data_IF_578977247793
#
_entry.id   IF_578977247793
#
_cell.length_a   1.000
_cell.length_b   1.000
_cell.length_c   1.000
_cell.angle_alpha   90.00
_cell.angle_beta   90.00
_cell.angle_gamma   90.00
#
_symmetry.space_group_name_H-M   'P 1'
#
loop_
_entity.id
_entity.type
_entity.pdbx_description
1 polymer ?
#
# COMPACT_ATOMS: atom_id res chain seq x y z
N UNK A 1 -19.24 3.03 -27.24
CA UNK A 1 -20.40 3.13 -25.37
C UNK A 1 -19.94 1.51 -25.58
N UNK A 2 -18.97 1.57 -24.99
CA UNK A 2 -18.71 0.03 -24.40
C UNK A 2 -18.17 0.29 -23.04
N UNK A 3 -19.59 -0.60 -22.04
CA UNK A 3 -19.38 -0.42 -20.89
C UNK A 3 -18.74 -0.83 -20.17
N UNK A 4 -19.20 -0.10 -18.49
CA UNK A 4 -18.42 -0.42 -17.24
C UNK A 4 -19.02 -1.71 -16.46
N UNK A 5 -18.26 -2.27 -17.27
CA UNK A 5 -17.85 -3.76 -16.50
C UNK A 5 -17.57 -3.74 -14.83
N UNK A 6 -17.83 -4.80 -14.51
CA UNK A 6 -17.00 -4.64 -12.87
C UNK A 6 -15.37 -5.43 -13.44
N UNK A 7 -14.95 -4.75 -14.22
CA UNK A 7 -13.61 -5.64 -14.53
C UNK A 7 -13.02 -4.02 -15.16
N UNK A 8 -14.03 -2.82 -15.20
CA UNK A 8 -13.47 -1.65 -15.49
C UNK A 8 -12.32 -0.61 -14.30
N UNK A 9 -12.03 -1.68 -13.52
CA UNK A 9 -11.56 -0.74 -12.25
C UNK A 9 -9.58 -1.17 -12.79
N UNK A 10 -9.23 -0.04 -13.09
CA UNK A 10 -7.55 0.55 -13.43
C UNK A 10 -6.66 -0.21 -12.34
N UNK A 11 -5.19 -0.42 -12.74
CA UNK A 11 -4.26 -1.07 -11.94
C UNK A 11 -4.12 -0.25 -10.96
N UNK A 12 -3.91 -0.83 -9.89
CA UNK A 12 -3.47 -0.08 -8.61
C UNK A 12 -2.10 -0.37 -8.16
N UNK A 13 -0.84 0.61 -7.72
CA UNK A 13 0.00 0.29 -6.98
C UNK A 13 -0.45 0.65 -5.92
N UNK A 14 0.44 -0.47 -4.95
CA UNK A 14 0.74 -0.45 -3.56
C UNK A 14 2.48 0.50 -3.21
N UNK A 15 2.76 1.83 -3.08
CA UNK A 15 3.48 2.51 -3.11
C UNK A 15 4.25 2.29 -1.49
N UNK A 16 5.40 1.48 -1.78
CA UNK A 16 5.40 1.13 -0.51
C UNK A 16 7.67 1.11 -0.11
N UNK A 17 7.94 1.64 0.69
CA UNK A 17 9.34 1.25 1.26
C UNK A 17 9.59 1.71 2.97
N UNK A 18 10.01 0.58 3.85
CA UNK A 18 10.57 0.67 4.78
C UNK A 18 10.70 1.45 5.27
N UNK A 19 11.46 2.74 4.92
CA UNK A 19 11.55 3.72 5.57
C UNK A 19 10.83 4.65 5.59
N UNK A 20 9.46 4.80 4.79
CA UNK A 20 8.40 5.62 4.64
C UNK A 20 7.73 5.25 6.51
N UNK A 21 8.07 4.55 7.32
CA UNK A 21 7.66 4.34 8.32
C UNK A 21 8.93 4.73 9.67
N UNK A 22 9.98 4.85 9.09
CA UNK A 22 10.68 5.47 10.49
C UNK A 22 10.31 6.64 10.94
N UNK A 23 9.54 7.61 11.15
CA UNK A 23 9.56 8.73 11.37
C UNK A 23 9.04 8.46 12.82
N UNK A 24 9.40 9.32 14.17
CA UNK A 24 8.85 9.46 15.40
C UNK A 24 8.60 10.70 15.77
N UNK A 25 6.94 10.76 15.81
CA UNK A 25 6.54 11.78 16.62
C UNK A 25 6.74 12.24 18.43
N UNK A 26 7.30 11.17 18.70
CA UNK A 26 7.62 10.90 20.24
C UNK A 26 6.63 9.89 21.06
N UNK A 27 6.81 9.40 22.14
CA UNK A 27 6.40 8.85 23.11
C UNK A 27 4.25 9.62 23.31
N UNK A 28 4.20 8.50 22.99
CA UNK A 28 2.28 8.28 23.35
C UNK A 28 1.54 9.04 22.36
N UNK A 29 2.77 9.55 20.94
CA UNK A 29 2.19 10.21 20.19
C UNK A 29 0.80 9.21 18.99
N UNK A 30 0.12 9.92 18.96
CA UNK A 30 -1.22 8.97 18.11
C UNK A 30 -1.35 8.80 16.68
N UNK A 31 -0.10 9.58 16.46
CA UNK A 31 0.16 9.29 15.20
C UNK A 31 1.30 8.05 15.06
N UNK A 32 1.49 6.68 15.68
CA UNK A 32 2.50 6.24 15.43
C UNK A 32 2.57 5.46 14.42
N UNK A 33 3.88 5.33 13.38
CA UNK A 33 4.10 4.78 12.24
C UNK A 33 3.41 3.50 11.97
N UNK A 34 3.38 2.42 13.02
CA UNK A 34 3.03 1.41 13.24
C UNK A 34 1.86 1.16 12.36
N UNK A 35 0.72 1.57 12.68
CA UNK A 35 -0.31 1.97 12.02
C UNK A 35 -0.01 1.60 10.26
N UNK A 36 0.93 1.93 10.44
CA UNK A 36 1.16 1.95 8.64
C UNK A 36 1.74 0.83 8.27
N UNK A 37 2.73 0.10 8.96
CA UNK A 37 3.65 -0.89 8.98
C UNK A 37 2.28 -2.05 9.29
N UNK A 38 1.90 -2.08 9.95
CA UNK A 38 0.55 -3.35 10.34
C UNK A 38 -0.66 -3.19 9.08
N UNK A 39 -1.11 -2.32 8.53
CA UNK A 39 -1.84 -1.92 7.17
C UNK A 39 -0.97 -2.70 5.80
N UNK A 40 0.39 -2.51 5.44
CA UNK A 40 1.04 -3.07 4.58
C UNK A 40 1.70 -4.75 5.02
N UNK A 41 1.64 -5.04 6.44
CA UNK A 41 1.40 -6.16 6.68
C UNK A 41 0.73 -6.82 6.34
N UNK A 42 -0.69 -6.47 6.76
CA UNK A 42 -2.26 -7.28 6.30
C UNK A 42 -2.21 -7.33 4.82
N UNK A 43 -2.10 -6.35 4.30
CA UNK A 43 -2.42 -6.41 3.16
C UNK A 43 -1.01 -7.45 2.04
N UNK A 44 -0.24 -7.94 2.54
CA UNK A 44 0.86 -8.85 2.14
C UNK A 44 0.03 -10.23 2.33
N UNK A 45 -0.24 -10.57 3.96
CA UNK A 45 -0.94 -11.28 4.76
C UNK A 45 -2.26 -12.25 3.43
N UNK A 46 -2.90 -11.05 3.19
CA UNK A 46 -4.43 -11.45 2.79
C UNK A 46 -3.96 -11.89 0.92
N UNK A 47 -2.67 -12.21 0.81
CA UNK A 47 -2.60 -11.80 -0.78
C UNK A 47 -2.98 -10.56 -1.79
N UNK A 48 -3.26 -9.43 -1.27
CA UNK A 48 -4.03 -8.46 -1.99
C UNK A 48 -3.10 -7.50 -3.39
N UNK A 49 -2.00 -7.79 -2.93
CA UNK A 49 -0.75 -7.76 -3.80
C UNK A 49 -0.27 -8.99 -4.56
N UNK A 50 -1.28 -9.18 -5.74
CA UNK A 50 -1.30 -10.34 -6.93
C UNK A 50 -0.26 -10.28 -7.88
N UNK A 51 0.13 -8.93 -7.74
CA UNK A 51 1.30 -9.08 -8.89
C UNK A 51 0.92 -8.56 -10.63
N UNK A 52 -0.87 -8.68 -10.30
CA UNK A 52 -1.58 -8.74 -11.84
C UNK A 52 -2.22 -7.45 -11.70
N UNK A 53 -3.09 -7.35 -10.45
CA UNK A 53 -4.24 -6.07 -10.87
C UNK A 53 -3.67 -4.87 -9.61
N UNK A 54 -2.60 -5.88 -8.33
CA UNK A 54 -2.39 -4.75 -7.54
C UNK A 54 -0.55 -5.10 -7.61
N UNK A 55 0.45 -3.99 -7.66
CA UNK A 55 1.83 -4.31 -7.64
C UNK A 55 2.31 -3.48 -6.63
N UNK A 56 3.30 -4.27 -6.31
CA UNK A 56 3.72 -3.42 -4.98
C UNK A 56 5.38 -2.59 -5.63
N UNK A 57 5.93 -1.28 -5.08
CA UNK A 57 6.79 -0.75 -5.92
C UNK A 57 7.07 0.49 -5.05
N UNK A 58 8.63 0.84 -5.11
CA UNK A 58 9.59 1.66 -4.67
C UNK A 58 8.85 3.14 -4.97
N UNK A 59 9.14 4.13 -3.75
CA UNK A 59 8.87 5.50 -3.92
C UNK A 59 10.25 5.46 -5.24
N UNK A 60 9.94 6.57 -6.42
CA UNK A 60 10.67 6.99 -6.97
C UNK A 60 12.02 5.88 -8.27
N UNK A 61 11.37 4.66 -7.70
CA UNK A 61 11.40 3.90 -9.00
C UNK A 61 11.12 4.13 -10.80
N UNK A 62 11.49 4.86 -11.40
CA UNK A 62 11.12 5.47 -13.03
C UNK A 62 11.40 4.86 -13.81
#
# INVERSE_FOLDING_TARGET
>A
MAGEGPDAVGRVALVWDDALASYSFGEGHPLAPVRVELTVELIRQVDLVDGTRVVEVRPGSY
#
